data_IF_202972488143
#
_entry.id   IF_202972488143
#
_cell.length_a   1.000
_cell.length_b   1.000
_cell.length_c   1.000
_cell.angle_alpha   90.00
_cell.angle_beta   90.00
_cell.angle_gamma   90.00
#
_symmetry.space_group_name_H-M   'P 1'
#
loop_
_entity.id
_entity.type
_entity.pdbx_description
1 polymer ?
#
# COMPACT_ATOMS: atom_id res chain seq x y z
N UNK A 1 -8.02 -4.99 -9.24
CA UNK A 1 -6.92 -5.39 -9.52
C UNK A 1 -6.03 -6.90 -8.80
N UNK A 2 -5.14 -7.01 -8.50
CA UNK A 2 -4.44 -7.75 -8.16
C UNK A 2 -3.32 -7.24 -7.41
N UNK A 3 -2.61 -8.13 -6.12
CA UNK A 3 -1.16 -7.84 -5.76
C UNK A 3 -0.24 -8.87 -6.51
N UNK A 4 0.93 -8.20 -6.48
CA UNK A 4 1.83 -8.75 -7.23
C UNK A 4 3.42 -9.13 -6.57
N UNK A 5 4.18 -9.89 -7.03
CA UNK A 5 5.54 -9.52 -5.80
C UNK A 5 6.83 -9.30 -7.16
N UNK A 6 8.27 -9.24 -6.40
CA UNK A 6 9.44 -9.28 -7.05
C UNK A 6 9.61 -7.63 -8.35
N UNK A 7 8.19 -6.96 -8.21
CA UNK A 7 8.10 -5.60 -9.16
C UNK A 7 7.86 -6.48 -10.64
N UNK A 8 7.15 -7.82 -10.66
CA UNK A 8 7.06 -8.54 -11.81
C UNK A 8 5.28 -8.80 -11.72
N UNK A 9 4.49 -7.90 -12.40
CA UNK A 9 3.05 -8.13 -12.43
C UNK A 9 2.51 -9.55 -13.23
N UNK A 10 3.02 -10.38 -13.75
CA UNK A 10 2.81 -11.35 -13.87
C UNK A 10 2.57 -12.82 -12.98
N UNK A 11 3.73 -12.08 -11.67
CA UNK A 11 3.96 -13.11 -10.40
C UNK A 11 2.64 -12.68 -9.22
N UNK A 12 1.44 -12.84 -9.62
CA UNK A 12 0.40 -12.44 -8.36
C UNK A 12 0.56 -13.46 -7.40
N UNK A 13 0.31 -12.57 -6.37
CA UNK A 13 0.60 -13.11 -5.15
C UNK A 13 -1.37 -12.82 -4.19
N UNK A 14 -1.07 -14.09 -3.04
CA UNK A 14 -2.44 -13.98 -2.64
C UNK A 14 -2.49 -12.61 -1.38
N UNK A 15 -3.34 -11.99 -0.98
CA UNK A 15 -3.46 -11.00 0.41
C UNK A 15 -3.09 -11.81 1.20
N UNK A 16 -3.46 -13.01 1.94
CA UNK A 16 -2.78 -13.67 2.97
C UNK A 16 -1.30 -13.91 2.95
N UNK A 17 -0.66 -13.71 1.49
CA UNK A 17 0.94 -13.44 1.51
C UNK A 17 1.61 -12.14 1.91
N UNK A 18 0.46 -11.09 1.38
CA UNK A 18 1.05 -9.86 1.57
C UNK A 18 0.65 -9.47 3.06
N UNK A 19 -0.50 -9.83 4.14
CA UNK A 19 -0.68 -10.07 5.21
C UNK A 19 0.71 -10.61 6.28
N UNK A 20 1.61 -11.94 5.23
CA UNK A 20 2.65 -12.20 6.36
C UNK A 20 3.92 -11.58 5.23
N UNK A 21 3.80 -10.12 5.10
CA UNK A 21 4.96 -9.21 4.83
C UNK A 21 5.53 -8.78 6.12
N UNK A 22 6.45 -9.00 6.58
CA UNK A 22 7.16 -7.92 7.79
C UNK A 22 7.98 -6.91 7.55
N UNK A 23 8.16 -5.76 7.89
CA UNK A 23 9.11 -4.65 7.95
C UNK A 23 9.91 -4.74 9.25
N UNK A 24 11.23 -4.80 9.10
CA UNK A 24 12.39 -4.49 10.58
C UNK A 24 12.11 -3.14 10.55
N UNK A 25 12.38 -3.03 11.89
CA UNK A 25 13.12 -1.44 12.11
C UNK A 25 14.24 -1.24 10.97
N UNK A 26 14.19 -0.08 10.85
CA UNK A 26 15.48 0.71 9.69
C UNK A 26 15.25 -0.23 8.39
N UNK A 27 14.21 -0.78 8.20
CA UNK A 27 14.32 -1.83 6.63
C UNK A 27 12.80 -0.98 6.12
N UNK A 28 12.94 -1.50 4.36
CA UNK A 28 11.72 -1.06 3.94
C UNK A 28 11.11 -2.31 3.36
N UNK A 29 9.65 -2.11 3.55
CA UNK A 29 8.81 -3.31 2.39
C UNK A 29 8.04 -2.85 1.47
N UNK A 30 7.47 -3.64 0.29
CA UNK A 30 7.61 -3.22 -0.94
C UNK A 30 5.58 -3.99 -0.90
N UNK A 31 4.96 -3.36 -1.26
CA UNK A 31 3.60 -4.10 -1.50
C UNK A 31 3.54 -3.21 -2.90
N UNK A 32 3.29 -4.44 -4.17
CA UNK A 32 2.82 -4.07 -5.31
C UNK A 32 1.29 -4.45 -5.63
N UNK A 33 0.85 -3.97 -6.41
CA UNK A 33 -0.72 -3.41 -6.90
C UNK A 33 -0.67 -3.27 -8.42
N UNK A 34 -1.49 -3.95 -9.39
CA UNK A 34 -1.36 -3.71 -10.63
C UNK A 34 -3.22 -3.77 -10.71
N UNK A 35 -3.80 -3.58 -12.52
CA UNK A 35 -4.61 -3.80 -12.78
C UNK A 35 -4.80 -5.70 -13.46
N UNK A 36 -5.78 -6.02 -13.48
CA UNK A 36 -5.55 -7.58 -14.06
C UNK A 36 -5.71 -7.10 -15.50
N UNK A 37 -5.17 -8.22 -16.14
CA UNK A 37 -4.78 -8.39 -17.90
C UNK A 37 -6.12 -8.50 -18.47
N UNK A 38 -6.59 -7.76 -19.36
CA UNK A 38 -7.77 -8.01 -20.52
C UNK A 38 -9.15 -7.50 -19.48
N UNK A 39 -9.07 -6.46 -18.44
CA UNK A 39 -10.05 -5.78 -17.50
C UNK A 39 -9.60 -4.13 -17.57
N UNK A 40 -10.33 -3.72 -18.28
CA UNK A 40 -10.25 -2.16 -18.04
C UNK A 40 -10.44 -1.18 -16.68
N UNK A 41 -10.03 -1.65 -15.91
CA UNK A 41 -10.74 -1.67 -13.86
C UNK A 41 -10.21 -0.79 -13.52
N UNK A 42 -8.68 -1.24 -13.74
CA UNK A 42 -7.34 -0.80 -12.50
C UNK A 42 -7.53 -1.21 -11.10
N UNK A 43 -6.65 -0.39 -10.64
CA UNK A 43 -6.48 -1.43 -9.23
C UNK A 43 -7.21 -0.19 -7.94
N UNK A 44 -7.68 -0.90 -6.67
CA UNK A 44 -8.36 -0.33 -5.39
C UNK A 44 -7.76 -1.41 -4.61
N UNK A 45 -7.62 -0.34 -3.21
CA UNK A 45 -7.65 -1.13 -2.27
C UNK A 45 -7.01 -0.76 -0.83
N UNK A 46 -6.85 -1.04 0.14
CA UNK A 46 -6.50 -0.86 1.52
C UNK A 46 -5.53 -2.28 2.30
N UNK A 47 -4.60 -1.81 3.60
CA UNK A 47 -4.31 -2.66 3.91
C UNK A 47 -3.99 -1.81 5.33
N UNK A 48 -3.60 -2.36 6.46
CA UNK A 48 -3.38 -2.31 7.70
C UNK A 48 -1.98 -2.42 8.25
N UNK A 49 -1.71 -1.03 8.07
CA UNK A 49 -0.12 -1.39 9.22
C UNK A 49 -0.15 -1.63 10.95
N UNK A 50 0.62 -2.84 11.19
CA UNK A 50 0.41 -2.78 12.63
C UNK A 50 1.35 -3.44 12.97
N UNK A 51 1.63 -2.24 14.71
CA UNK A 51 2.90 -3.08 15.10
C UNK A 51 2.58 -4.58 15.66
N UNK A 52 3.63 -5.34 15.31
CA UNK A 52 4.07 -6.26 15.67
C UNK A 52 4.07 -6.85 17.13
N UNK A 53 5.07 -5.81 17.49
CA UNK A 53 5.06 -5.96 19.20
C UNK A 53 3.69 -6.02 20.02
N UNK A 54 3.09 -5.07 19.64
CA UNK A 54 2.02 -4.25 20.82
C UNK A 54 0.85 -4.84 20.13
N UNK A 55 0.69 -5.31 18.88
CA UNK A 55 -0.26 -5.27 18.57
C UNK A 55 -1.02 -4.24 18.18
N UNK A 56 -0.73 -3.01 18.37
CA UNK A 56 -1.48 -1.72 18.05
C UNK A 56 -1.71 -1.27 16.37
N UNK A 57 -2.99 -0.93 15.88
CA UNK A 57 -3.06 -0.55 14.61
C UNK A 57 -2.28 1.05 14.55
N UNK A 58 -1.51 0.85 13.64
CA UNK A 58 -1.00 1.99 13.22
C UNK A 58 -1.50 3.29 12.20
N UNK A 59 -1.66 2.65 10.88
CA UNK A 59 -2.63 3.13 9.96
C UNK A 59 -3.14 1.96 9.56
N UNK A 60 -4.19 2.88 8.54
CA UNK A 60 -4.77 2.06 6.99
C UNK A 60 -4.27 3.03 6.27
N UNK A 61 -3.90 2.25 5.11
CA UNK A 61 -3.16 2.70 4.12
C UNK A 61 -4.12 2.67 2.89
N UNK A 62 -4.94 3.40 1.79
CA UNK A 62 -6.00 3.21 0.84
C UNK A 62 -5.26 4.00 -0.20
N UNK A 63 -5.64 3.01 -1.35
CA UNK A 63 -5.48 3.47 -2.46
C UNK A 63 -6.14 3.55 -3.78
N UNK A 64 -6.48 4.28 -4.70
CA UNK A 64 -7.67 4.01 -6.14
C UNK A 64 -6.18 4.31 -7.20
N UNK A 65 -6.31 3.26 -8.59
CA UNK A 65 -5.89 3.66 -9.37
C UNK A 65 -6.42 3.14 -10.70
N UNK A 66 -7.60 3.56 -11.34
CA UNK A 66 -8.91 3.22 -12.02
C UNK A 66 -7.94 2.91 -13.45
N UNK A 67 -8.59 2.43 -14.23
CA UNK A 67 -8.37 2.24 -15.54
C UNK A 67 -7.89 3.66 -16.46
N UNK A 68 -8.75 4.71 -16.01
CA UNK A 68 -8.64 5.71 -16.38
C UNK A 68 -9.72 6.55 -15.56
N UNK A 69 -8.51 8.03 -15.68
CA UNK A 69 -9.38 8.92 -14.50
C UNK A 69 -7.76 9.33 -13.43
N UNK A 70 -8.55 9.95 -12.04
CA UNK A 70 -7.54 10.31 -11.12
C UNK A 70 -7.47 9.29 -10.34
N UNK A 71 -5.87 9.24 -9.65
CA UNK A 71 -5.67 8.10 -9.18
C UNK A 71 -5.44 8.47 -8.04
N UNK A 72 -4.82 8.23 -5.97
CA UNK A 72 -4.95 8.54 -4.96
C UNK A 72 -4.18 7.69 -4.41
N UNK A 73 -3.61 8.14 -3.14
CA UNK A 73 -2.95 7.10 -2.26
C UNK A 73 -3.13 8.06 -0.38
N UNK A 74 -3.69 7.13 0.36
CA UNK A 74 -3.45 8.58 1.71
C UNK A 74 -3.84 7.01 2.79
N UNK A 75 -2.73 7.87 3.97
CA UNK A 75 -3.47 6.96 5.08
C UNK A 75 -4.60 7.64 5.89
N UNK A 76 -5.39 6.90 6.63
CA UNK A 76 -6.59 6.93 7.36
C UNK A 76 -5.91 6.53 8.82
N UNK A 77 -7.14 6.62 9.65
CA UNK A 77 -7.05 6.19 11.07
C UNK A 77 -5.70 5.78 12.20
N UNK A 78 -4.63 7.02 11.63
CA UNK A 78 -3.47 7.36 12.03
C UNK A 78 -3.70 7.37 13.86
N UNK A 79 -2.77 6.42 14.23
CA UNK A 79 -2.44 6.34 15.67
C UNK A 79 -1.47 7.58 16.07
N UNK A 80 -2.31 7.78 16.98
CA UNK A 80 -1.64 9.04 17.93
C UNK A 80 -0.01 8.99 18.39
N UNK A 81 0.48 7.39 18.82
CA UNK A 81 1.46 7.04 19.33
C UNK A 81 2.36 6.99 17.95
N UNK A 82 2.07 7.47 16.38
CA UNK A 82 2.97 6.88 15.61
C UNK A 82 3.02 8.24 14.65
N UNK A 83 4.02 8.83 13.95
CA UNK A 83 3.89 9.77 12.84
C UNK A 83 4.25 8.82 11.56
N UNK A 84 3.25 9.12 10.69
CA UNK A 84 3.26 8.66 9.24
C UNK A 84 3.16 9.26 8.39
N UNK A 85 4.13 9.34 7.34
CA UNK A 85 4.78 10.50 6.35
C UNK A 85 4.12 10.22 4.99
N UNK A 86 3.49 10.28 4.24
CA UNK A 86 2.82 9.98 3.02
C UNK A 86 2.74 10.86 2.36
N UNK A 87 3.55 11.35 1.08
CA UNK A 87 2.89 12.02 -0.10
C UNK A 87 1.65 11.95 -0.13
N UNK A 88 0.95 13.36 -0.89
CA UNK A 88 -0.10 13.45 -0.73
C UNK A 88 -0.29 13.11 -3.09
N UNK A 89 -0.35 12.29 -2.70
CA UNK A 89 -0.62 11.23 -4.24
C UNK A 89 -1.73 12.21 -4.94
N UNK A 90 -2.13 12.36 -6.24
CA UNK A 90 -3.02 12.74 -6.86
C UNK A 90 -2.26 12.92 -8.24
N UNK A 91 -2.78 12.02 -8.97
CA UNK A 91 -1.84 11.93 -10.57
C UNK A 91 -3.24 11.59 -11.45
N UNK A 92 -2.99 12.30 -12.50
CA UNK A 92 -3.74 11.61 -13.71
C UNK A 92 -3.09 10.34 -14.37
N UNK A 93 -3.61 9.11 -14.73
CA UNK A 93 -2.67 8.19 -14.64
C UNK A 93 -2.44 6.82 -13.36
N UNK A 94 -1.69 6.32 -13.58
CA UNK A 94 -1.12 5.56 -12.47
C UNK A 94 -1.06 5.93 -11.22
N UNK A 95 -0.74 5.57 -9.60
CA UNK A 95 0.01 5.89 -8.44
C UNK A 95 1.14 6.20 -8.68
N UNK A 96 1.80 5.50 -9.26
CA UNK A 96 3.52 4.98 -9.65
C UNK A 96 3.59 4.56 -8.07
N UNK A 97 4.95 4.99 -8.06
CA UNK A 97 5.71 4.16 -6.71
C UNK A 97 5.60 5.27 -5.37
N UNK A 98 5.34 4.96 -4.05
CA UNK A 98 4.90 6.20 -3.09
C UNK A 98 5.61 5.47 -1.85
N UNK A 99 7.07 6.28 -1.42
CA UNK A 99 7.47 6.17 -0.40
C UNK A 99 6.06 6.13 1.00
N UNK A 100 6.25 5.58 2.28
CA UNK A 100 5.52 6.30 3.39
C UNK A 100 6.47 5.59 4.26
N UNK A 101 6.93 6.74 5.02
CA UNK A 101 7.83 6.27 6.36
C UNK A 101 6.61 6.16 7.48
N UNK A 102 7.06 5.21 8.40
CA UNK A 102 6.54 5.25 9.75
C UNK A 102 7.51 5.13 10.87
N UNK A 103 6.96 6.37 12.19
CA UNK A 103 8.49 6.42 13.26
C UNK A 103 6.99 6.45 14.62
N UNK A 104 7.94 5.79 15.18
CA UNK A 104 7.15 5.49 16.78
C UNK A 104 7.55 6.69 17.34
N UNK A 105 6.97 7.29 18.50
CA UNK A 105 7.00 8.49 19.09
C UNK A 105 7.19 8.54 20.91
#
# INVERSE_FOLDING_TARGET
GKFYANDDKDDEISPEQVNDILIPESATGDIYSCGRQGAPIGTQGSFDLVDKDNFQKICTINWSSPYSGGSYLSASDVNNNYRVGIPAVRANGPVGFVDISVEEL
#
